data_IF_795490998020
#
_entry.id   IF_795490998020
#
_cell.length_a   1.000
_cell.length_b   1.000
_cell.length_c   1.000
_cell.angle_alpha   90.00
_cell.angle_beta   90.00
_cell.angle_gamma   90.00
#
_symmetry.space_group_name_H-M   'P 1'
#
loop_
_entity.id
_entity.type
_entity.pdbx_description
1 polymer ?
#
# COMPACT_ATOMS: atom_id res chain seq x y z
N UNK A 1 -42.71 15.79 -24.64
CA UNK A 1 -42.12 14.70 -25.22
C UNK A 1 -40.92 14.14 -24.36
N UNK A 2 -40.74 12.60 -23.83
CA UNK A 2 -39.93 12.46 -22.88
C UNK A 2 -38.59 12.03 -23.59
N UNK A 3 -37.58 13.07 -23.32
CA UNK A 3 -36.58 12.65 -23.99
C UNK A 3 -35.48 11.42 -24.38
N UNK A 4 -35.49 10.42 -24.81
CA UNK A 4 -34.50 8.88 -24.87
C UNK A 4 -33.02 9.47 -25.07
N UNK A 5 -32.33 8.77 -23.92
CA UNK A 5 -31.26 9.28 -24.04
C UNK A 5 -30.42 7.48 -23.77
N UNK A 6 -29.18 7.56 -24.50
CA UNK A 6 -28.55 6.66 -24.48
C UNK A 6 -27.39 6.37 -23.22
N UNK A 7 -27.38 4.78 -22.83
CA UNK A 7 -26.85 4.97 -21.22
C UNK A 7 -25.16 4.59 -22.31
N UNK A 8 -24.84 4.67 -21.28
CA UNK A 8 -23.40 5.06 -21.21
C UNK A 8 -22.22 4.02 -21.35
N UNK A 9 -23.23 2.84 -20.57
CA UNK A 9 -22.23 1.60 -20.22
C UNK A 9 -22.88 0.47 -21.31
N UNK A 10 -24.23 0.13 -22.35
CA UNK A 10 -24.79 -1.09 -22.95
C UNK A 10 -24.57 -0.10 -24.32
N UNK A 11 -24.98 1.12 -24.56
CA UNK A 11 -25.64 2.31 -25.31
C UNK A 11 -26.90 1.72 -25.70
N UNK A 12 -27.87 0.91 -24.96
CA UNK A 12 -28.89 1.36 -25.42
C UNK A 12 -29.88 2.29 -25.03
N UNK A 13 -31.16 3.27 -26.07
CA UNK A 13 -31.79 4.18 -25.27
C UNK A 13 -32.78 3.54 -24.52
N UNK A 14 -32.95 4.59 -23.73
CA UNK A 14 -33.89 4.61 -22.37
C UNK A 14 -34.83 5.74 -21.92
N UNK A 15 -35.69 5.41 -21.23
CA UNK A 15 -36.62 6.66 -20.81
C UNK A 15 -36.22 7.25 -19.97
N UNK A 16 -36.10 8.80 -19.72
CA UNK A 16 -35.36 9.30 -18.34
C UNK A 16 -35.48 8.80 -17.28
N UNK A 17 -36.39 8.57 -16.80
CA UNK A 17 -36.67 7.97 -15.68
C UNK A 17 -36.07 6.76 -14.95
N UNK A 18 -35.90 5.74 -15.88
CA UNK A 18 -35.24 4.81 -15.61
C UNK A 18 -33.32 4.86 -15.62
N UNK A 19 -32.96 6.27 -16.10
CA UNK A 19 -32.02 6.85 -16.07
C UNK A 19 -31.13 7.72 -14.79
N UNK A 20 -29.92 7.27 -14.81
CA UNK A 20 -29.49 8.10 -13.79
C UNK A 20 -28.15 8.55 -14.53
N UNK A 21 -27.56 9.93 -13.44
CA UNK A 21 -26.61 10.56 -13.96
C UNK A 21 -25.13 10.32 -12.97
N UNK A 22 -24.19 9.63 -13.53
CA UNK A 22 -23.42 9.81 -12.38
C UNK A 22 -22.38 10.82 -12.11
N UNK A 23 -21.95 11.33 -10.44
CA UNK A 23 -21.96 12.12 -9.80
C UNK A 23 -20.49 12.45 -10.32
N UNK A 24 -19.59 11.54 -10.77
CA UNK A 24 -18.06 11.69 -11.07
C UNK A 24 -17.96 11.98 -12.45
N UNK A 25 -18.34 11.10 -13.63
CA UNK A 25 -18.24 11.51 -14.57
C UNK A 25 -18.94 11.87 -15.68
N UNK A 26 -20.03 11.95 -14.87
CA UNK A 26 -21.39 13.25 -15.74
C UNK A 26 -22.09 12.14 -16.66
N UNK A 27 -21.52 11.00 -17.20
CA UNK A 27 -22.48 10.18 -17.93
C UNK A 27 -23.58 9.56 -17.34
N UNK A 28 -24.65 9.52 -18.41
CA UNK A 28 -25.97 8.65 -18.28
C UNK A 28 -25.98 7.31 -18.25
N UNK A 29 -26.30 6.56 -17.30
CA UNK A 29 -26.82 4.74 -16.88
C UNK A 29 -28.01 4.33 -16.65
N UNK A 30 -28.50 3.45 -17.44
CA UNK A 30 -29.70 2.83 -17.14
C UNK A 30 -29.64 2.28 -15.95
N UNK A 31 -30.51 2.14 -14.84
CA UNK A 31 -30.30 1.99 -13.97
C UNK A 31 -30.11 0.49 -13.69
N UNK A 32 -30.46 -0.43 -14.21
CA UNK A 32 -29.62 -1.85 -14.46
C UNK A 32 -28.42 -2.10 -14.76
N UNK A 33 -27.73 -1.10 -15.30
CA UNK A 33 -26.30 -1.04 -15.93
C UNK A 33 -25.26 -0.38 -14.03
N UNK A 34 -26.23 0.00 -13.34
CA UNK A 34 -25.47 0.38 -12.48
C UNK A 34 -25.91 -0.53 -10.99
N UNK A 35 -26.22 -1.44 -11.09
CA UNK A 35 -27.48 -2.10 -10.17
C UNK A 35 -27.99 -1.28 -9.25
N UNK A 36 -29.04 -0.38 -9.22
CA UNK A 36 -29.63 0.25 -8.94
C UNK A 36 -31.81 -0.02 -9.42
N UNK A 37 -32.36 -0.33 -8.71
CA UNK A 37 -33.95 -0.39 -8.71
C UNK A 37 -34.44 0.77 -9.21
N UNK A 38 -35.47 0.54 -10.03
CA UNK A 38 -36.28 2.02 -10.34
C UNK A 38 -36.68 2.88 -9.34
N UNK A 39 -37.16 2.18 -8.43
CA UNK A 39 -37.81 2.95 -7.24
C UNK A 39 -36.17 3.78 -6.68
N UNK A 40 -35.40 3.49 -6.47
CA UNK A 40 -34.07 4.01 -6.07
C UNK A 40 -33.72 5.12 -6.98
N UNK A 41 -33.62 4.85 -8.13
CA UNK A 41 -33.62 5.78 -9.11
C UNK A 41 -34.98 7.24 -9.19
N UNK A 42 -36.11 7.11 -8.38
CA UNK A 42 -36.97 7.92 -8.54
C UNK A 42 -36.48 8.72 -7.13
N UNK A 43 -36.29 7.21 -5.91
CA UNK A 43 -36.13 8.48 -4.96
C UNK A 43 -34.55 9.58 -4.88
N UNK A 44 -33.59 8.90 -5.80
CA UNK A 44 -32.42 9.70 -6.05
C UNK A 44 -32.38 10.75 -6.85
N UNK A 45 -33.71 10.68 -7.63
CA UNK A 45 -34.04 11.92 -8.75
C UNK A 45 -35.01 12.81 -7.95
N UNK A 46 -35.52 12.37 -7.04
CA UNK A 46 -36.20 12.95 -5.90
C UNK A 46 -35.89 14.06 -5.06
N UNK A 47 -34.53 13.45 -4.28
CA UNK A 47 -33.56 13.64 -3.34
C UNK A 47 -32.37 14.38 -3.77
N UNK A 48 -32.32 15.24 -3.94
CA UNK A 48 -30.57 16.48 -4.32
C UNK A 48 -29.38 15.44 -2.95
N UNK A 49 -29.83 15.10 -1.91
CA UNK A 49 -28.80 14.70 -0.95
C UNK A 49 -28.43 13.82 -1.80
N UNK A 50 -28.61 12.54 -2.15
CA UNK A 50 -27.91 11.52 -3.01
C UNK A 50 -27.31 11.52 -4.13
N UNK A 51 -25.83 11.40 -4.47
CA UNK A 51 -25.07 11.11 -5.12
C UNK A 51 -25.29 9.32 -5.99
N UNK A 52 -25.51 9.31 -7.18
CA UNK A 52 -25.63 8.13 -8.05
C UNK A 52 -23.61 8.04 -8.64
N UNK A 53 -23.30 6.97 -8.21
CA UNK A 53 -21.89 6.45 -9.10
C UNK A 53 -21.69 5.33 -9.70
N UNK A 54 -21.42 5.52 -10.80
CA UNK A 54 -21.40 4.17 -11.75
C UNK A 54 -20.26 3.46 -11.18
N UNK A 55 -20.04 1.27 -11.81
CA UNK A 55 -19.53 0.78 -11.57
C UNK A 55 -18.07 1.27 -11.63
N UNK A 56 -17.95 1.81 -13.03
CA UNK A 56 -16.28 2.31 -13.28
C UNK A 56 -15.94 3.07 -12.55
N UNK A 57 -16.59 4.22 -12.26
CA UNK A 57 -16.18 5.32 -10.61
C UNK A 57 -15.62 4.51 -9.69
N UNK A 58 -17.14 3.98 -9.22
CA UNK A 58 -17.36 2.91 -7.61
C UNK A 58 -15.51 2.05 -7.97
N UNK A 59 -15.23 1.18 -8.91
CA UNK A 59 -13.96 0.87 -9.09
C UNK A 59 -12.85 1.25 -9.07
N UNK A 60 -12.78 2.43 -9.77
CA UNK A 60 -11.29 2.92 -9.80
C UNK A 60 -11.15 4.00 -8.09
N UNK A 61 -12.58 4.35 -7.46
CA UNK A 61 -12.21 4.87 -6.43
C UNK A 61 -11.66 3.85 -4.97
N UNK A 62 -12.17 2.34 -5.41
CA UNK A 62 -11.66 1.00 -4.72
C UNK A 62 -9.93 1.00 -4.73
N UNK A 63 -9.32 1.15 -6.29
CA UNK A 63 -8.36 0.96 -6.64
C UNK A 63 -7.25 1.96 -6.09
N UNK A 64 -7.61 3.16 -5.90
CA UNK A 64 -6.74 4.68 -5.27
C UNK A 64 -7.10 4.18 -3.73
N UNK A 65 -7.80 3.28 -3.35
CA UNK A 65 -7.92 3.51 -2.40
C UNK A 65 -6.77 1.76 -1.08
N UNK A 66 -6.78 1.51 -2.13
CA UNK A 66 -5.97 0.40 -2.55
C UNK A 66 -4.59 0.68 -2.56
N UNK A 67 -4.29 1.40 -3.79
CA UNK A 67 -2.74 1.56 -3.94
C UNK A 67 -2.97 2.74 -2.74
N UNK A 68 -3.45 3.71 -2.27
CA UNK A 68 -2.82 4.53 -1.25
C UNK A 68 -2.66 3.58 0.42
N UNK A 69 -3.30 2.39 0.23
CA UNK A 69 -2.70 1.68 1.62
C UNK A 69 -1.42 0.68 0.92
N UNK A 70 -1.51 0.19 0.40
CA UNK A 70 0.05 -0.30 -0.46
C UNK A 70 0.92 0.87 -0.33
N UNK A 71 0.77 1.73 -0.72
CA UNK A 71 2.13 3.07 -0.40
C UNK A 71 2.74 3.62 0.71
N UNK A 72 1.47 3.27 1.47
CA UNK A 72 1.40 3.62 3.22
C UNK A 72 2.32 2.31 3.98
N UNK A 73 2.08 1.30 3.64
CA UNK A 73 2.56 -0.43 3.72
C UNK A 73 4.06 -0.37 3.30
N UNK A 74 4.50 -0.09 2.07
CA UNK A 74 5.90 -0.17 1.30
C UNK A 74 6.95 1.19 2.36
N UNK A 75 6.17 2.54 2.46
CA UNK A 75 6.80 3.48 3.16
C UNK A 75 7.24 2.96 4.70
N UNK A 76 6.40 1.74 5.59
CA UNK A 76 6.51 1.55 6.54
C UNK A 76 8.10 0.58 6.55
N UNK A 77 7.56 -0.64 5.64
CA UNK A 77 8.92 -1.44 4.92
C UNK A 77 9.64 -0.78 5.02
N UNK A 78 10.01 -0.03 4.09
CA UNK A 78 11.26 0.80 3.58
C UNK A 78 11.64 1.50 5.33
N UNK A 79 11.03 2.00 5.89
CA UNK A 79 11.33 2.63 7.08
C UNK A 79 11.79 1.41 7.92
N UNK A 80 11.19 0.55 8.41
CA UNK A 80 11.95 -0.75 9.04
C UNK A 80 13.22 -0.90 8.54
N UNK A 81 13.78 -1.72 7.41
CA UNK A 81 14.30 -2.07 6.71
C UNK A 81 15.85 -0.54 7.17
N UNK A 82 15.63 0.67 7.14
CA UNK A 82 16.57 1.36 6.98
C UNK A 82 16.78 1.31 8.76
N UNK A 83 15.77 1.08 9.47
CA UNK A 83 16.00 1.18 11.09
C UNK A 83 17.15 -0.03 11.45
N UNK A 84 16.83 -1.23 10.90
CA UNK A 84 17.18 -2.34 11.02
C UNK A 84 18.79 -2.53 10.22
N UNK A 85 19.13 -2.01 9.16
CA UNK A 85 20.47 -1.70 8.60
C UNK A 85 21.09 -0.65 9.55
N UNK A 86 20.91 0.44 10.33
CA UNK A 86 21.30 1.01 11.10
C UNK A 86 21.54 0.96 12.30
N UNK A 87 20.59 -0.67 12.90
CA UNK A 87 21.20 -1.13 13.83
C UNK A 87 22.50 -2.34 13.66
N UNK A 88 22.66 -2.66 12.80
CA UNK A 88 23.71 -3.32 12.32
C UNK A 88 25.36 -2.99 12.20
N UNK A 89 25.12 -1.67 11.89
CA UNK A 89 26.21 -0.75 11.61
C UNK A 89 26.97 -0.19 13.00
N UNK A 90 25.76 -0.01 14.16
CA UNK A 90 25.92 0.20 15.55
C UNK A 90 26.59 -1.03 16.33
N UNK A 91 25.98 -2.66 15.80
CA UNK A 91 26.25 -3.58 16.33
C UNK A 91 27.94 -3.79 15.99
N UNK A 92 28.33 -3.50 15.11
CA UNK A 92 29.78 -3.82 14.62
C UNK A 92 30.93 -2.51 15.35
N UNK A 93 30.60 -2.14 16.34
CA UNK A 93 32.02 -1.85 17.17
C UNK A 93 32.96 -2.73 17.22
N UNK A 94 33.83 -3.45 16.30
CA UNK A 94 34.72 -4.34 16.58
C UNK A 94 35.63 -3.82 17.46
N UNK A 95 35.66 -3.89 18.66
CA UNK A 95 36.38 -3.34 19.71
C UNK A 95 37.77 -3.90 19.56
N UNK A 96 38.78 -2.89 18.57
CA UNK A 96 39.82 -3.10 18.51
C UNK A 96 41.28 -3.39 19.65
N UNK A 97 40.45 -2.83 20.83
CA UNK A 97 40.88 -2.80 22.16
C UNK A 97 41.49 -4.52 22.78
N UNK A 98 39.98 -4.71 22.34
CA UNK A 98 40.28 -5.97 22.89
C UNK A 98 41.29 -7.23 21.92
N UNK A 99 41.12 -6.75 20.81
CA UNK A 99 42.33 -7.69 19.90
C UNK A 99 43.23 -7.44 20.43
N UNK A 100 44.03 -5.92 20.44
CA UNK A 100 45.30 -6.03 20.75
C UNK A 100 45.45 -6.02 21.77
N UNK A 101 44.60 -6.33 22.83
CA UNK A 101 45.15 -7.09 24.27
C UNK A 101 45.19 -8.44 24.39
N UNK A 102 44.38 -9.41 23.54
CA UNK A 102 44.43 -10.09 23.01
C UNK A 102 46.15 -10.71 22.63
N UNK A 103 46.50 -10.10 21.15
CA UNK A 103 47.72 -9.80 20.55
C UNK A 103 49.02 -10.19 21.55
N UNK A 104 48.88 -8.81 22.82
CA UNK A 104 49.45 -8.60 23.72
C UNK A 104 50.07 -9.95 24.76
N UNK A 105 49.00 -10.53 24.55
CA UNK A 105 48.95 -11.82 25.54
C UNK A 105 49.46 -13.07 25.46
N UNK A 106 49.15 -13.24 23.83
CA UNK A 106 49.65 -14.23 23.22
C UNK A 106 50.86 -13.84 22.75
N UNK A 107 51.68 -12.41 22.46
CA UNK A 107 53.18 -12.47 22.83
C UNK A 107 53.90 -12.46 24.41
N UNK A 108 53.17 -12.55 25.05
CA UNK A 108 54.13 -12.60 26.21
C UNK A 108 53.73 -14.24 26.39
N UNK A 109 52.79 -14.85 25.93
CA UNK A 109 52.99 -16.55 26.10
C UNK A 109 53.74 -17.22 25.43
N UNK A 110 54.07 -16.54 24.10
CA UNK A 110 55.16 -16.79 23.02
C UNK A 110 56.46 -16.68 23.78
N UNK A 111 56.95 -15.73 24.52
CA UNK A 111 58.05 -15.52 24.96
C UNK A 111 58.22 -16.04 26.36
N UNK A 112 57.10 -16.94 27.12
CA UNK A 112 57.48 -17.76 27.82
C UNK A 112 57.82 -18.94 27.62
N UNK A 113 57.22 -19.10 26.47
CA UNK A 113 57.18 -21.33 26.19
C UNK A 113 58.55 -20.99 25.71
N UNK A 114 59.67 -20.31 25.42
CA UNK A 114 61.24 -20.29 25.04
C UNK A 114 61.91 -20.92 25.90
N UNK A 115 61.25 -20.89 27.21
CA UNK A 115 61.99 -21.53 28.55
C UNK A 115 61.92 -23.05 29.27
N UNK A 116 60.45 -22.89 28.77
CA UNK A 116 59.54 -24.05 29.52
C UNK A 116 58.95 -24.86 28.23
N UNK A 117 59.52 -26.00 27.72
CA UNK A 117 58.69 -26.95 26.69
C UNK A 117 57.20 -27.55 26.88
N UNK A 118 57.03 -26.64 26.98
CA UNK A 118 54.96 -26.78 27.41
C UNK A 118 54.01 -27.05 26.14
N UNK A 119 53.41 -28.09 25.49
CA UNK A 119 52.75 -28.45 24.63
C UNK A 119 51.37 -27.22 24.82
N UNK A 120 50.82 -26.67 23.66
CA UNK A 120 49.41 -26.27 23.84
C UNK A 120 48.67 -27.11 23.59
N UNK A 121 47.75 -26.85 24.79
CA UNK A 121 46.05 -27.62 24.48
C UNK A 121 45.53 -27.11 23.45
#
# INVERSE_FOLDING_TARGET
MSARVACKCCNQVSHGHLMDTCSVCKYKFKHTCVDITANEVRTLNMNKYYDCTCIGCRAIGKDLKDLKSLIKQLQQEIKALKDEKNQHTKSSEFNFEDVMYEMSERQKRRNNIMIFNVPEP
#
